data_IF_686183301677
#
_entry.id   IF_686183301677
#
_cell.length_a   1.000
_cell.length_b   1.000
_cell.length_c   1.000
_cell.angle_alpha   90.00
_cell.angle_beta   90.00
_cell.angle_gamma   90.00
#
_symmetry.space_group_name_H-M   'P 1'
#
loop_
_entity.id
_entity.type
_entity.pdbx_description
1 polymer ?
#
# COMPACT_ATOMS: atom_id res chain seq x y z
N UNK A 1 27.72 -9.43 8.21
CA UNK A 1 27.16 -7.70 8.52
C UNK A 1 27.90 -7.43 7.65
N UNK A 2 29.03 -7.54 6.50
CA UNK A 2 28.97 -6.77 5.44
C UNK A 2 28.08 -6.44 4.52
N UNK A 3 27.35 -7.15 3.83
CA UNK A 3 27.01 -7.48 2.40
C UNK A 3 25.38 -7.08 2.77
N UNK A 4 25.15 -6.68 3.69
CA UNK A 4 23.67 -5.70 4.27
C UNK A 4 24.22 -4.26 3.79
N UNK A 5 25.36 -3.88 4.30
CA UNK A 5 25.62 -2.33 4.18
C UNK A 5 26.38 -1.78 3.00
N UNK A 6 27.15 -2.80 2.15
CA UNK A 6 27.46 -2.46 0.67
C UNK A 6 26.31 -2.17 -0.36
N UNK A 7 24.91 -3.21 0.12
CA UNK A 7 23.66 -3.04 -0.56
C UNK A 7 22.81 -1.51 -0.43
N UNK A 8 22.72 -1.16 0.73
CA UNK A 8 21.96 -0.16 1.05
C UNK A 8 23.05 0.97 0.32
N UNK A 9 24.00 0.96 0.16
CA UNK A 9 25.35 1.90 -0.43
C UNK A 9 25.30 2.08 -1.63
N UNK A 10 24.91 0.64 -2.78
CA UNK A 10 24.85 0.50 -3.81
C UNK A 10 23.65 1.39 -4.10
N UNK A 11 22.43 1.18 -3.54
CA UNK A 11 20.93 1.46 -3.39
C UNK A 11 20.88 3.00 -3.47
N UNK A 12 21.51 3.68 -2.22
CA UNK A 12 21.84 4.84 -2.37
C UNK A 12 22.53 5.48 -3.35
N UNK A 13 23.56 5.07 -3.63
CA UNK A 13 24.05 5.86 -4.76
C UNK A 13 23.12 5.37 -6.11
N UNK A 14 22.02 4.59 -6.24
CA UNK A 14 21.36 4.28 -7.22
C UNK A 14 20.09 5.44 -7.41
N UNK A 15 19.81 5.89 -6.23
CA UNK A 15 19.02 7.14 -5.75
C UNK A 15 19.36 8.36 -5.88
N UNK A 16 20.65 8.78 -5.25
CA UNK A 16 21.53 9.80 -5.16
C UNK A 16 22.40 10.16 -5.82
N UNK A 17 22.72 9.55 -6.52
CA UNK A 17 23.77 9.65 -7.68
C UNK A 17 23.66 10.76 -8.98
N UNK A 18 24.00 11.58 -9.20
CA UNK A 18 23.53 12.49 -10.19
C UNK A 18 23.86 11.95 -11.67
N UNK A 19 24.57 10.76 -11.65
CA UNK A 19 24.52 9.97 -12.97
C UNK A 19 23.82 8.86 -13.36
N UNK A 20 22.22 9.34 -12.20
CA UNK A 20 21.60 7.97 -12.62
C UNK A 20 20.56 9.09 -13.14
N UNK A 21 19.84 8.78 -14.24
CA UNK A 21 18.81 9.79 -14.77
C UNK A 21 17.63 9.91 -13.91
N UNK A 22 17.40 10.68 -13.41
CA UNK A 22 16.27 11.09 -12.76
C UNK A 22 14.89 10.82 -13.24
N UNK A 23 14.34 9.73 -12.82
CA UNK A 23 12.73 9.03 -12.57
C UNK A 23 13.09 7.89 -13.62
N UNK A 24 14.09 7.51 -14.07
CA UNK A 24 14.55 5.96 -14.52
C UNK A 24 13.92 5.28 -13.43
N UNK A 25 13.49 4.00 -14.25
CA UNK A 25 13.04 2.54 -13.31
C UNK A 25 13.69 2.20 -12.64
N UNK A 26 15.13 2.32 -12.99
CA UNK A 26 16.11 1.94 -11.85
C UNK A 26 16.30 2.68 -10.31
N UNK A 27 16.09 4.00 -11.00
CA UNK A 27 16.11 4.98 -9.25
C UNK A 27 14.93 4.47 -8.76
N UNK A 28 13.45 4.65 -9.45
CA UNK A 28 12.22 4.28 -9.18
C UNK A 28 11.95 3.01 -7.93
N UNK A 29 12.12 2.01 -8.54
CA UNK A 29 12.76 0.75 -8.16
C UNK A 29 13.83 0.84 -6.58
N UNK A 30 14.81 1.43 -6.80
CA UNK A 30 15.51 1.83 -5.97
C UNK A 30 14.85 2.10 -4.53
N UNK A 31 14.16 3.30 -4.91
CA UNK A 31 13.92 4.53 -3.93
C UNK A 31 12.61 3.35 -3.22
N UNK A 32 12.17 2.77 -3.64
CA UNK A 32 11.13 1.77 -2.94
C UNK A 32 11.21 1.02 -2.27
N UNK A 33 12.32 0.17 -2.46
CA UNK A 33 13.24 -1.04 -1.80
C UNK A 33 13.74 0.13 -0.15
N UNK A 34 14.48 1.43 -0.90
CA UNK A 34 15.16 1.59 0.23
C UNK A 34 14.60 2.56 1.23
N UNK A 35 13.50 2.96 0.88
CA UNK A 35 12.07 3.44 1.89
C UNK A 35 11.80 2.67 2.92
N UNK A 36 11.31 1.33 2.34
CA UNK A 36 10.76 0.31 3.08
C UNK A 36 12.47 -0.84 4.32
N UNK A 37 13.22 -0.05 3.58
CA UNK A 37 14.80 -0.40 4.41
C UNK A 37 14.88 0.66 5.31
N UNK A 38 14.98 1.31 5.51
CA UNK A 38 15.00 2.67 6.35
C UNK A 38 13.81 2.83 7.72
N UNK A 39 12.48 2.27 6.70
CA UNK A 39 11.37 2.34 8.00
C UNK A 39 11.74 1.22 8.67
N UNK A 40 12.46 -0.18 7.55
CA UNK A 40 12.81 -1.30 8.96
C UNK A 40 13.62 -0.64 9.86
N UNK A 41 15.30 -0.02 9.27
CA UNK A 41 16.53 0.17 10.23
C UNK A 41 15.67 1.08 11.44
N UNK A 42 14.89 1.97 10.95
CA UNK A 42 13.87 3.07 11.97
C UNK A 42 13.39 2.20 12.76
N UNK A 43 12.80 1.10 12.58
CA UNK A 43 12.10 0.26 13.88
C UNK A 43 12.91 -0.14 14.62
N UNK A 44 13.74 -1.60 13.57
CA UNK A 44 14.94 -2.00 14.41
C UNK A 44 15.97 -1.16 15.67
N UNK A 45 15.72 0.05 15.29
CA UNK A 45 16.50 0.97 16.08
C UNK A 45 15.82 1.75 17.18
N UNK A 46 14.37 1.16 17.50
CA UNK A 46 13.64 2.44 17.89
C UNK A 46 13.34 3.64 17.77
N UNK A 47 13.00 3.87 16.39
CA UNK A 47 12.59 5.19 15.86
C UNK A 47 13.40 6.27 16.79
N UNK A 48 11.86 7.40 17.29
CA UNK A 48 12.90 8.99 18.15
C UNK A 48 12.98 8.01 19.38
N UNK A 49 13.33 7.32 19.99
CA UNK A 49 14.10 6.32 21.45
C UNK A 49 15.53 6.34 21.11
N UNK A 50 15.83 6.21 19.83
CA UNK A 50 17.40 6.36 19.75
C UNK A 50 17.94 7.65 18.60
N UNK A 51 18.85 7.84 18.72
CA UNK A 51 19.29 9.13 17.89
C UNK A 51 19.58 8.18 16.64
N UNK A 52 20.17 6.89 16.62
CA UNK A 52 20.38 5.64 15.34
C UNK A 52 19.00 5.54 14.60
N UNK A 53 17.84 5.17 15.66
CA UNK A 53 16.57 5.11 14.63
C UNK A 53 15.95 6.45 13.87
N UNK A 54 15.69 7.38 14.59
CA UNK A 54 15.61 8.92 14.03
C UNK A 54 16.76 9.42 13.13
N UNK A 55 17.96 8.62 13.35
CA UNK A 55 18.64 9.15 11.51
C UNK A 55 18.12 8.19 10.47
N UNK A 56 17.69 7.36 10.26
CA UNK A 56 17.24 5.90 9.32
C UNK A 56 15.68 7.12 9.00
N UNK A 57 14.56 7.89 9.86
CA UNK A 57 13.52 8.64 9.64
C UNK A 57 14.08 9.72 8.89
N UNK A 58 15.13 10.53 9.36
CA UNK A 58 15.50 11.03 8.55
C UNK A 58 16.12 11.14 7.47
N UNK A 59 16.55 9.94 6.95
CA UNK A 59 16.89 9.47 5.41
C UNK A 59 15.53 9.25 4.61
N UNK A 60 14.55 8.65 5.59
CA UNK A 60 13.37 8.78 4.85
C UNK A 60 12.86 10.31 3.85
N UNK A 61 13.14 10.62 5.41
CA UNK A 61 12.08 12.40 4.96
C UNK A 61 13.47 13.03 3.77
N UNK A 62 14.44 12.49 3.57
CA UNK A 62 15.34 13.10 2.43
C UNK A 62 15.15 12.22 1.40
N UNK A 63 14.99 11.15 1.55
CA UNK A 63 13.75 10.60 -0.08
C UNK A 63 13.01 10.90 -0.29
N UNK A 64 11.83 11.44 0.40
CA UNK A 64 10.92 11.95 -0.34
C UNK A 64 11.02 13.47 -0.73
N UNK A 65 11.94 14.29 -0.01
CA UNK A 65 12.07 15.59 -0.49
C UNK A 65 12.84 15.48 -1.67
N UNK A 66 13.54 14.63 -2.32
CA UNK A 66 14.00 14.37 -3.68
C UNK A 66 13.05 13.99 -4.59
N UNK A 67 11.95 13.68 -4.11
CA UNK A 67 10.73 13.25 -5.02
C UNK A 67 10.41 14.72 -5.63
N UNK A 68 10.38 14.77 -7.26
CA UNK A 68 9.34 15.65 -7.78
C UNK A 68 8.81 14.98 -8.71
N UNK A 69 7.78 14.17 -8.56
CA UNK A 69 6.84 13.38 -8.96
C UNK A 69 5.01 14.27 -8.64
N UNK A 70 4.46 13.44 -9.97
CA UNK A 70 2.83 13.38 -9.88
C UNK A 70 2.72 12.37 -9.34
N UNK A 71 1.52 12.22 -8.51
CA UNK A 71 0.70 11.08 -7.94
C UNK A 71 0.98 9.72 -8.65
N UNK A 72 0.69 8.76 -7.41
CA UNK A 72 1.52 7.17 -8.28
C UNK A 72 0.68 6.33 -7.43
N UNK A 73 -0.66 5.93 -8.39
CA UNK A 73 -1.49 5.00 -7.34
C UNK A 73 -1.09 3.66 -6.74
N UNK A 74 0.23 3.40 -7.34
CA UNK A 74 1.02 2.42 -6.82
C UNK A 74 1.81 2.47 -5.85
N UNK A 75 1.11 3.41 -4.94
CA UNK A 75 2.93 3.88 -3.72
C UNK A 75 3.36 4.81 -4.11
N UNK A 76 3.86 5.29 -2.78
CA UNK A 76 5.10 5.98 -3.07
C UNK A 76 6.18 5.78 -1.51
N UNK A 77 7.16 6.50 -1.90
CA UNK A 77 8.25 6.76 -0.57
C UNK A 77 7.27 7.70 0.90
N UNK A 78 6.14 8.88 0.09
CA UNK A 78 5.78 9.46 0.89
C UNK A 78 4.87 8.41 2.22
N UNK A 79 4.10 7.60 1.05
CA UNK A 79 3.16 6.43 2.35
C UNK A 79 4.25 5.60 3.48
N UNK A 80 5.29 5.43 3.23
CA UNK A 80 6.36 4.91 4.09
C UNK A 80 6.68 5.69 5.36
N UNK A 81 7.07 7.07 4.61
CA UNK A 81 7.13 8.11 5.68
C UNK A 81 6.19 8.59 6.71
N UNK A 82 4.81 8.63 5.97
CA UNK A 82 3.70 8.07 6.78
C UNK A 82 3.65 7.05 7.82
N UNK A 83 3.69 6.07 7.47
CA UNK A 83 3.97 4.64 8.52
C UNK A 83 5.13 4.80 8.95
N UNK A 84 6.39 5.51 9.08
CA UNK A 84 7.02 6.12 9.92
C UNK A 84 6.62 7.03 11.38
N UNK A 85 6.06 7.97 10.59
CA UNK A 85 5.65 8.72 11.78
C UNK A 85 4.58 8.58 12.70
N UNK A 86 3.68 7.33 11.66
CA UNK A 86 2.71 6.67 12.25
C UNK A 86 3.15 5.81 13.69
N UNK A 87 3.91 4.93 13.32
CA UNK A 87 4.82 3.83 14.09
C UNK A 87 5.35 5.02 15.04
N UNK A 88 6.17 5.98 14.82
CA UNK A 88 7.36 6.67 16.19
C UNK A 88 6.36 7.19 17.28
N UNK A 89 5.06 7.91 16.55
CA UNK A 89 4.38 8.59 17.28
C UNK A 89 3.78 7.50 18.53
N UNK A 90 3.12 6.01 18.10
CA UNK A 90 2.62 5.26 18.98
C UNK A 90 3.80 4.84 20.41
N UNK A 91 4.92 5.13 19.74
CA UNK A 91 6.56 4.89 20.41
C UNK A 91 6.32 6.10 21.62
N UNK A 92 6.47 7.26 21.58
CA UNK A 92 6.53 8.34 22.52
C UNK A 92 5.80 8.49 23.50
N UNK A 93 6.12 9.02 24.10
CA UNK A 93 5.76 9.54 25.96
C UNK A 93 5.10 11.30 25.63
N UNK A 94 6.25 11.77 24.85
CA UNK A 94 5.97 13.10 24.59
C UNK A 94 4.74 13.15 23.47
N UNK A 95 3.70 13.71 24.51
CA UNK A 95 2.24 14.04 24.33
C UNK A 95 2.14 15.23 22.68
N UNK A 96 3.19 16.44 22.93
CA UNK A 96 3.06 17.30 21.70
C UNK A 96 3.60 16.82 20.42
N UNK A 97 5.20 15.93 20.87
CA UNK A 97 5.88 15.29 19.92
C UNK A 97 4.82 14.44 19.17
N UNK A 98 4.15 13.44 20.17
CA UNK A 98 2.76 12.29 19.02
C UNK A 98 2.09 13.22 18.49
N UNK A 99 1.65 14.20 18.56
CA UNK A 99 0.54 15.00 17.86
C UNK A 99 1.55 15.59 16.95
N UNK A 100 2.57 15.96 16.90
CA UNK A 100 2.98 16.32 15.41
C UNK A 100 3.57 15.25 14.67
N UNK A 101 3.96 14.38 14.73
CA UNK A 101 4.35 12.97 14.25
C UNK A 101 2.77 12.55 13.43
N UNK A 102 1.63 12.33 14.40
CA UNK A 102 0.36 12.36 13.93
C UNK A 102 -0.41 13.53 12.79
N UNK A 103 -0.12 14.18 12.91
CA UNK A 103 -0.14 15.43 11.92
C UNK A 103 0.39 15.47 10.78
N UNK A 104 1.99 15.21 10.84
CA UNK A 104 2.87 15.04 9.64
C UNK A 104 2.42 13.38 8.60
N UNK A 105 2.16 12.52 9.74
CA UNK A 105 1.23 11.06 9.12
C UNK A 105 0.61 11.28 8.67
N UNK A 106 -0.87 12.10 8.53
CA UNK A 106 -1.76 12.20 8.41
C UNK A 106 -1.88 13.21 6.53
N UNK A 107 -0.83 14.01 7.12
CA UNK A 107 -0.63 15.10 5.95
C UNK A 107 -0.07 14.55 4.86
N UNK A 108 0.55 13.36 5.00
CA UNK A 108 1.40 12.20 3.61
C UNK A 108 0.60 11.56 3.38
N UNK A 109 -0.29 11.16 4.11
CA UNK A 109 -1.54 10.12 3.97
C UNK A 109 -2.19 10.70 2.50
N UNK A 110 -2.74 12.23 3.42
CA UNK A 110 -3.49 12.75 2.58
C UNK A 110 -3.55 13.09 1.23
N UNK A 111 -2.00 13.10 0.46
CA UNK A 111 -1.55 13.34 -0.47
C UNK A 111 -2.07 11.86 -1.79
N UNK A 112 -2.21 10.96 -0.47
CA UNK A 112 -2.45 9.64 -1.62
C UNK A 112 -4.24 9.32 -1.74
N UNK A 113 -4.38 9.71 -0.70
CA UNK A 113 -6.01 9.51 -0.59
C UNK A 113 -7.00 10.63 -1.58
N UNK A 114 -6.95 11.85 -1.16
CA UNK A 114 -6.89 12.71 -1.98
C UNK A 114 -7.07 12.37 -3.54
N UNK A 115 -5.87 12.12 -4.34
CA UNK A 115 -6.20 11.65 -5.73
C UNK A 115 -6.63 10.72 -6.04
N UNK A 116 -6.56 9.68 -4.65
CA UNK A 116 -6.93 8.38 -4.73
C UNK A 116 -9.10 8.52 -5.35
N UNK A 117 -8.97 9.22 -4.35
CA UNK A 117 -10.70 9.56 -4.15
C UNK A 117 -11.16 10.27 -5.52
N UNK A 118 -10.44 11.28 -5.80
CA UNK A 118 -10.67 12.39 -6.89
C UNK A 118 -10.49 11.20 -8.20
N UNK A 119 -9.82 10.41 -8.50
CA UNK A 119 -9.79 9.49 -9.60
C UNK A 119 -11.62 8.48 -9.37
N UNK A 120 -12.07 8.42 -8.01
CA UNK A 120 -13.55 7.79 -7.80
C UNK A 120 -14.46 8.52 -7.65
N UNK A 121 -14.63 9.82 -8.11
CA UNK A 121 -15.21 10.56 -8.18
C UNK A 121 -15.34 10.91 -9.41
N UNK A 122 -14.49 10.98 -10.30
CA UNK A 122 -14.55 10.94 -11.89
C UNK A 122 -15.47 10.25 -12.27
N UNK A 123 -15.81 10.05 -13.94
CA UNK A 123 -17.04 10.27 -14.85
C UNK A 123 -16.17 8.88 -15.56
N UNK A 124 -15.20 8.32 -15.22
CA UNK A 124 -14.44 6.91 -16.01
C UNK A 124 -14.49 5.89 -14.61
N UNK A 125 -15.42 4.75 -14.84
CA UNK A 125 -15.59 3.85 -13.95
C UNK A 125 -14.34 2.65 -14.19
N UNK A 126 -13.73 2.84 -15.33
CA UNK A 126 -12.51 2.01 -16.22
C UNK A 126 -11.41 1.91 -14.97
N UNK A 127 -11.19 3.16 -15.26
CA UNK A 127 -9.89 3.85 -14.03
C UNK A 127 -10.14 3.44 -12.45
N UNK A 128 -11.41 3.11 -11.79
CA UNK A 128 -11.73 3.32 -10.09
C UNK A 128 -10.75 2.10 -9.70
N UNK A 129 -10.18 0.92 -10.39
CA UNK A 129 -9.49 0.04 -9.52
C UNK A 129 -7.98 0.95 -9.20
N UNK A 130 -7.73 2.12 -10.04
CA UNK A 130 -6.73 2.81 -10.14
C UNK A 130 -6.55 3.20 -8.15
N UNK A 131 -7.79 4.22 -7.96
CA UNK A 131 -8.23 4.99 -6.73
C UNK A 131 -8.38 3.75 -5.17
N UNK A 132 -9.27 2.82 -5.98
CA UNK A 132 -9.29 1.78 -4.78
C UNK A 132 -8.01 1.20 -3.93
N UNK A 133 -7.07 1.01 -5.15
CA UNK A 133 -5.33 0.24 -5.17
C UNK A 133 -4.58 1.22 -4.34
N UNK A 134 -4.88 2.29 -4.36
CA UNK A 134 -4.03 3.39 -3.99
C UNK A 134 -4.90 3.51 -2.53
N UNK A 135 -5.75 3.80 -2.28
CA UNK A 135 -6.42 3.32 -0.84
C UNK A 135 -6.28 2.21 0.00
N UNK A 136 -6.68 1.25 -0.68
CA UNK A 136 -6.57 -0.15 0.08
C UNK A 136 -4.61 0.00 0.53
N UNK A 137 -3.70 0.54 0.12
CA UNK A 137 -2.39 0.73 0.22
C UNK A 137 -2.15 1.85 1.00
N UNK A 138 -2.38 2.84 1.02
CA UNK A 138 -2.36 4.05 1.78
C UNK A 138 -2.83 3.45 3.37
N UNK A 139 -4.33 3.15 2.92
CA UNK A 139 -4.56 3.32 4.51
C UNK A 139 -4.01 1.73 5.14
N UNK A 140 -3.92 0.83 4.66
CA UNK A 140 -3.49 -0.42 5.03
C UNK A 140 -1.91 -0.12 5.91
N UNK A 141 -0.97 1.04 5.38
CA UNK A 141 0.06 1.59 5.79
C UNK A 141 -0.13 2.34 7.17
N UNK A 142 -1.77 2.58 7.36
CA UNK A 142 -1.73 3.78 8.36
C UNK A 142 -2.46 3.08 9.68
N UNK A 143 -2.44 1.54 9.02
CA UNK A 143 -3.50 0.77 10.11
C UNK A 143 -4.84 1.12 10.36
N UNK A 144 -5.70 1.63 9.24
CA UNK A 144 -6.73 1.90 9.11
C UNK A 144 -7.29 0.79 8.28
N UNK A 145 -6.91 -0.56 8.92
CA UNK A 145 -7.79 -1.88 8.37
C UNK A 145 -8.95 -2.05 7.66
N UNK A 146 -9.94 -1.64 8.30
CA UNK A 146 -11.49 -1.41 8.10
C UNK A 146 -12.08 -0.45 6.49
N UNK A 147 -11.10 0.67 6.21
CA UNK A 147 -11.06 1.02 5.27
C UNK A 147 -10.33 0.79 3.95
N UNK A 148 -8.82 0.48 4.25
CA UNK A 148 -7.89 -0.26 3.43
C UNK A 148 -8.57 -1.41 2.96
N UNK A 149 -9.04 -2.41 3.95
CA UNK A 149 -10.18 -3.85 2.86
C UNK A 149 -11.13 -3.60 2.50
N UNK A 150 -11.99 -2.24 3.08
CA UNK A 150 -12.83 -2.23 2.21
C UNK A 150 -12.63 -1.67 0.74
N UNK A 151 -11.93 -0.79 0.78
CA UNK A 151 -11.19 -0.36 -0.73
C UNK A 151 -10.75 -1.55 -1.82
N UNK A 152 -10.22 -2.39 -0.76
CA UNK A 152 -9.49 -3.34 -1.43
C UNK A 152 -10.43 -4.79 -2.15
N UNK A 153 -11.52 -4.72 -1.01
CA UNK A 153 -13.01 -5.53 -1.60
C UNK A 153 -13.89 -4.97 -2.84
N UNK A 154 -13.63 -3.95 -3.33
CA UNK A 154 -13.99 -3.12 -4.30
C UNK A 154 -13.02 -3.56 -5.79
N UNK A 155 -11.78 -3.84 -5.51
CA UNK A 155 -10.97 -4.29 -6.39
C UNK A 155 -11.27 -5.79 -6.96
N UNK A 156 -12.46 -6.26 -7.47
CA UNK A 156 -13.17 -7.42 -7.17
C UNK A 156 -12.54 -8.01 -8.97
N UNK A 157 -13.12 -8.90 -8.54
CA UNK A 157 -13.21 -9.58 -10.98
C UNK A 157 -13.86 -8.95 -11.83
N UNK A 158 -13.37 -8.95 -12.81
CA UNK A 158 -14.13 -8.72 -13.71
C UNK A 158 -15.65 -9.21 -13.86
N UNK A 159 -16.82 -9.17 -13.24
CA UNK A 159 -17.71 -10.04 -13.47
C UNK A 159 -18.42 -10.00 -14.87
N UNK A 160 -18.55 -10.64 -15.39
CA UNK A 160 -19.21 -10.55 -17.36
C UNK A 160 -20.61 -10.62 -17.13
N UNK A 161 -21.53 -9.74 -17.48
CA UNK A 161 -22.77 -9.76 -16.97
C UNK A 161 -23.13 -10.37 -18.66
N UNK A 162 -23.88 -12.26 -19.11
CA UNK A 162 -23.98 -12.33 -20.14
C UNK A 162 -25.03 -12.12 -20.09
N UNK A 163 -25.72 -11.33 -21.32
CA UNK A 163 -26.77 -10.92 -21.88
C UNK A 163 -27.64 -12.20 -22.17
N UNK A 164 -28.70 -12.47 -22.29
CA UNK A 164 -29.38 -14.02 -22.56
C UNK A 164 -29.23 -14.30 -24.36
N UNK A 165 -28.75 -15.94 -24.45
CA UNK A 165 -28.81 -16.40 -25.92
C UNK A 165 -29.34 -16.47 -26.66
N UNK A 166 -30.74 -15.76 -26.53
CA UNK A 166 -31.43 -15.42 -27.34
C UNK A 166 -31.00 -13.89 -28.41
N UNK A 167 -30.62 -12.88 -28.15
CA UNK A 167 -30.35 -12.11 -28.67
C UNK A 167 -28.68 -12.12 -30.00
N UNK A 168 -29.12 -12.92 -30.93
CA UNK A 168 -28.64 -13.10 -31.91
C UNK A 168 -28.01 -11.65 -32.29
N UNK A 169 -26.52 -11.09 -32.16
CA UNK A 169 -25.95 -10.48 -32.72
C UNK A 169 -25.21 -9.32 -31.59
N UNK A 170 -25.06 -9.58 -30.28
CA UNK A 170 -24.87 -8.66 -29.35
C UNK A 170 -23.49 -8.95 -28.66
N UNK A 171 -22.13 -8.42 -28.95
CA UNK A 171 -21.27 -8.87 -28.63
C UNK A 171 -21.19 -8.22 -26.73
N UNK A 172 -21.32 -9.36 -25.49
CA UNK A 172 -21.90 -9.44 -24.22
C UNK A 172 -21.12 -7.95 -23.88
N UNK A 173 -21.46 -6.90 -23.24
CA UNK A 173 -21.27 -5.73 -23.08
C UNK A 173 -20.48 -6.16 -21.54
N UNK A 174 -18.52 -5.98 -21.35
CA UNK A 174 -17.70 -6.20 -20.46
C UNK A 174 -18.69 -5.03 -19.52
N UNK A 175 -19.12 -5.27 -18.45
CA UNK A 175 -19.41 -4.36 -17.55
C UNK A 175 -18.51 -4.60 -16.47
N UNK A 176 -17.64 -3.56 -16.17
CA UNK A 176 -17.12 -3.74 -15.28
C UNK A 176 -17.65 -3.62 -13.78
N UNK A 177 -18.19 -4.52 -13.14
CA UNK A 177 -19.07 -4.58 -11.87
C UNK A 177 -17.75 -3.71 -10.55
N UNK A 178 -16.73 -4.17 -10.34
CA UNK A 178 -15.89 -4.27 -9.32
C UNK A 178 -14.40 -3.79 -9.98
N UNK A 179 -13.72 -3.12 -11.03
CA UNK A 179 -12.37 -2.98 -11.05
C UNK A 179 -11.89 -4.13 -11.97
N UNK A 180 -10.16 -4.16 -12.11
CA UNK A 180 -10.02 -5.27 -12.31
C UNK A 180 -8.90 -6.04 -11.37
N UNK A 181 -8.56 -6.97 -10.99
CA UNK A 181 -8.04 -7.47 -9.60
C UNK A 181 -6.80 -8.28 -10.76
N UNK A 182 -5.71 -7.62 -11.85
CA UNK A 182 -4.49 -8.20 -11.69
C UNK A 182 -3.08 -8.27 -10.97
N UNK A 183 -3.47 -8.76 -9.96
CA UNK A 183 -2.39 -9.20 -8.84
C UNK A 183 -2.24 -10.78 -8.50
N UNK A 184 -0.78 -11.08 -8.96
CA UNK A 184 -0.10 -12.39 -8.35
C UNK A 184 0.62 -12.64 -6.91
N UNK A 185 0.84 -13.50 -6.54
CA UNK A 185 1.84 -13.86 -4.98
C UNK A 185 3.21 -13.41 -5.61
N UNK A 186 3.79 -12.20 -5.18
CA UNK A 186 4.72 -11.85 -5.17
C UNK A 186 6.45 -12.66 -5.14
N UNK A 187 6.00 -13.58 -4.28
CA UNK A 187 7.02 -15.01 -4.38
C UNK A 187 6.74 -15.78 -5.49
N UNK A 188 5.69 -16.33 -5.58
CA UNK A 188 5.43 -17.44 -6.30
C UNK A 188 4.88 -17.95 -7.58
N UNK A 189 4.53 -16.03 -7.47
CA UNK A 189 3.44 -15.58 -9.04
C UNK A 189 2.09 -16.12 -9.24
N UNK A 190 1.53 -17.24 -8.34
CA UNK A 190 0.23 -17.46 -7.92
C UNK A 190 -0.80 -16.38 -8.24
N UNK A 191 -1.30 -16.53 -9.12
CA UNK A 191 -2.74 -15.60 -9.63
C UNK A 191 -3.73 -15.39 -8.74
N UNK A 192 -4.05 -14.36 -7.99
CA UNK A 192 -5.76 -14.62 -7.60
C UNK A 192 -6.93 -13.94 -8.68
N UNK A 193 -7.95 -14.70 -8.68
CA UNK A 193 -9.09 -14.88 -9.04
C UNK A 193 -9.91 -14.08 -8.49
N UNK A 194 -9.57 -14.21 -7.07
CA UNK A 194 -11.06 -13.17 -6.66
C UNK A 194 -9.58 -12.52 -5.37
N UNK A 195 -10.78 -11.44 -4.21
CA UNK A 195 -9.83 -11.21 -3.39
C UNK A 195 -10.25 -11.58 -2.22
N UNK A 196 -8.93 -12.68 -1.96
CA UNK A 196 -9.04 -13.10 -0.74
C UNK A 196 -7.95 -13.81 -0.73
N UNK A 197 -7.44 -14.26 0.45
CA UNK A 197 -6.30 -15.18 1.40
C UNK A 197 -5.06 -14.08 0.50
N UNK A 198 -4.99 -13.01 0.62
CA UNK A 198 -3.56 -11.99 -0.23
C UNK A 198 -3.40 -11.12 1.83
N UNK A 199 -2.11 -10.90 1.54
CA UNK A 199 -1.02 -10.80 2.72
C UNK A 199 -0.53 -9.84 2.32
N UNK A 200 -0.89 -8.61 2.80
CA UNK A 200 -0.28 -6.95 2.11
C UNK A 200 0.68 -6.92 3.15
N UNK A 201 1.96 -6.46 2.56
CA UNK A 201 3.09 -5.78 3.88
C UNK A 201 2.75 -4.07 4.34
N UNK A 202 2.58 -4.35 5.46
CA UNK A 202 2.24 -3.06 6.20
C UNK A 202 3.78 -2.00 6.06
N UNK A 203 5.19 -2.62 6.03
CA UNK A 203 6.04 -2.11 5.39
C UNK A 203 6.85 -1.98 4.17
N UNK A 204 6.39 -2.69 3.42
CA UNK A 204 7.06 -2.68 2.47
C UNK A 204 6.08 -2.61 0.95
N UNK A 205 6.23 -1.61 0.24
CA UNK A 205 5.38 -0.58 -0.94
C UNK A 205 5.66 -1.87 -2.02
N UNK A 206 3.90 -2.40 -2.18
CA UNK A 206 3.88 -3.59 -2.94
C UNK A 206 3.84 -4.60 -3.40
N UNK A 207 4.46 -5.18 -1.71
CA UNK A 207 4.55 -6.61 -1.78
C UNK A 207 3.12 -7.23 -0.85
N UNK A 208 2.55 -8.21 -1.83
CA UNK A 208 1.77 -9.12 -1.15
C UNK A 208 1.80 -10.29 -1.66
N UNK A 209 1.51 -11.21 -0.50
CA UNK A 209 2.38 -12.78 -0.87
C UNK A 209 0.49 -13.34 -0.02
N UNK A 210 0.59 -14.82 -1.24
CA UNK A 210 -0.46 -15.69 -0.44
C UNK A 210 0.03 -16.27 0.86
N UNK A 211 -0.93 -16.69 1.81
CA UNK A 211 -0.84 -17.65 3.02
C UNK A 211 0.45 -18.63 3.34
N UNK A 212 0.92 -19.49 2.27
CA UNK A 212 1.77 -20.34 2.47
C UNK A 212 3.33 -19.42 2.44
N UNK A 213 3.08 -18.17 0.94
CA UNK A 213 4.44 -17.28 0.92
C UNK A 213 4.56 -16.56 2.18
N UNK A 214 3.71 -16.32 3.05
CA UNK A 214 3.71 -15.54 4.55
C UNK A 214 4.34 -17.27 5.44
N UNK A 215 4.11 -18.34 5.59
CA UNK A 215 4.35 -19.36 6.48
C UNK A 215 6.15 -19.02 6.07
N UNK A 216 6.43 -19.21 5.09
CA UNK A 216 7.82 -19.49 4.46
C UNK A 216 8.69 -18.69 4.92
N UNK A 217 8.13 -17.09 4.79
CA UNK A 217 8.85 -15.78 4.99
C UNK A 217 8.60 -16.03 6.80
N UNK A 218 8.18 -16.47 6.83
CA UNK A 218 8.15 -16.35 8.78
C UNK A 218 8.16 -17.08 9.51
N UNK A 219 9.20 -18.43 8.60
CA UNK A 219 9.77 -19.61 9.27
C UNK A 219 11.26 -19.58 9.58
N UNK A 220 11.68 -20.24 10.66
CA UNK A 220 12.85 -19.67 11.20
C UNK A 220 14.02 -20.47 10.62
N UNK A 221 13.58 -21.47 9.47
CA UNK A 221 14.85 -21.94 8.32
C UNK A 221 14.72 -21.28 6.86
N UNK A 222 13.90 -19.84 7.09
CA UNK A 222 13.58 -19.03 5.60
C UNK A 222 13.62 -19.55 4.35
N UNK A 223 12.90 -20.49 4.33
CA UNK A 223 12.53 -21.81 2.98
C UNK A 223 12.07 -20.24 2.05
N UNK A 224 12.32 -18.97 1.80
CA UNK A 224 11.43 -18.09 1.15
C UNK A 224 12.44 -17.72 0.01
N UNK A 225 11.93 -18.29 -1.75
CA UNK A 225 13.06 -17.98 -2.45
C UNK A 225 13.23 -16.76 -2.66
N UNK A 226 12.62 -15.47 -2.60
CA UNK A 226 12.79 -14.43 -3.43
C UNK A 226 12.66 -13.52 -1.67
N UNK A 227 13.76 -13.18 -1.01
CA UNK A 227 13.34 -11.92 0.50
C UNK A 227 12.91 -11.00 -0.03
N UNK A 228 11.83 -10.44 -0.51
CA UNK A 228 10.98 -9.15 -0.64
C UNK A 228 10.70 -8.19 0.57
N UNK A 229 10.86 -9.07 1.72
CA UNK A 229 10.16 -8.67 2.84
C UNK A 229 10.91 -9.19 3.90
N UNK A 230 10.85 -8.82 5.31
CA UNK A 230 11.23 -8.88 6.81
C UNK A 230 10.51 -9.96 7.25
N UNK A 231 11.00 -10.93 8.12
CA UNK A 231 10.20 -11.74 8.54
C UNK A 231 9.27 -11.35 10.24
N UNK A 232 10.07 -10.06 10.25
CA UNK A 232 9.18 -9.09 11.69
C UNK A 232 8.52 -8.18 10.37
N UNK A 233 7.76 -8.34 9.78
CA UNK A 233 6.69 -7.72 9.46
C UNK A 233 5.08 -8.18 9.14
N UNK A 234 4.89 -6.91 9.62
CA UNK A 234 2.91 -7.61 9.54
C UNK A 234 2.20 -7.04 8.89
N UNK A 235 1.09 -8.03 8.25
CA UNK A 235 0.18 -8.00 7.05
C UNK A 235 -0.83 -7.64 7.13
N UNK A 236 -1.70 -6.76 6.66
CA UNK A 236 -3.25 -6.66 6.17
C UNK A 236 -3.83 -7.77 5.70
N UNK A 237 -4.08 -8.78 6.24
CA UNK A 237 -4.93 -9.97 5.72
C UNK A 237 -6.29 -10.13 5.05
N UNK A 238 -6.24 -9.73 4.15
CA UNK A 238 -7.33 -10.10 3.17
C UNK A 238 -8.24 -11.26 3.41
N UNK A 239 -9.69 -10.92 4.41
CA UNK A 239 -10.37 -12.21 4.69
C UNK A 239 -10.83 -12.59 3.32
N UNK A 240 -11.38 -13.93 3.87
CA UNK A 240 -12.93 -14.13 2.65
C UNK A 240 -13.50 -13.99 2.86
N UNK A 241 -14.51 -12.88 1.99
CA UNK A 241 -15.81 -12.51 2.93
C UNK A 241 -17.44 -12.75 1.78
N UNK A 242 -18.29 -12.92 2.15
CA UNK A 242 -19.51 -12.91 1.81
C UNK A 242 -19.94 -12.22 0.78
N UNK A 243 -20.35 -12.11 -0.52
CA UNK A 243 -21.03 -11.06 -1.36
C UNK A 243 -22.02 -9.68 -1.03
N UNK A 244 -21.63 -8.98 -1.42
CA UNK A 244 -22.50 -7.99 -0.97
C UNK A 244 -23.04 -6.77 -1.82
N UNK A 245 -24.44 -6.18 -1.82
CA UNK A 245 -25.30 -5.86 -3.00
C UNK A 245 -24.20 -4.64 -3.70
N UNK A 246 -23.97 -4.42 -4.68
CA UNK A 246 -23.22 -3.97 -5.90
C UNK A 246 -22.57 -2.53 -5.61
N UNK A 247 -23.56 -1.31 -4.56
CA UNK A 247 -23.49 -0.31 -4.32
C UNK A 247 -23.16 0.07 -2.88
N UNK A 248 -22.58 -1.73 -2.42
CA UNK A 248 -22.56 -0.98 -0.97
C UNK A 248 -20.96 -2.41 -1.01
N UNK A 249 -20.12 -1.67 0.35
CA UNK A 249 -18.88 -2.27 1.06
C UNK A 249 -19.20 -2.64 2.60
N UNK A 250 -18.17 -3.57 2.91
CA UNK A 250 -18.10 -4.03 4.12
C UNK A 250 -17.00 -3.19 4.79
N UNK A 251 -17.01 -2.35 5.37
CA UNK A 251 -16.15 -1.07 6.70
C UNK A 251 -16.45 -1.88 7.88
N UNK A 252 -15.01 -2.33 8.14
CA UNK A 252 -14.96 -3.66 10.06
C UNK A 252 -16.37 -4.74 9.37
N UNK A 253 -17.15 -4.08 10.66
CA UNK A 253 -18.31 -5.06 11.08
C UNK A 253 -19.95 -4.46 10.31
N UNK A 254 -19.82 -3.33 9.60
CA UNK A 254 -21.12 -2.73 8.96
C UNK A 254 -21.24 -2.22 7.42
N UNK A 255 -22.32 -2.56 7.30
CA UNK A 255 -22.37 -2.71 5.44
C UNK A 255 -22.48 -0.95 4.97
N UNK A 256 -22.40 -0.41 4.52
CA UNK A 256 -22.20 1.01 3.88
C UNK A 256 -22.53 0.88 2.24
N UNK A 257 -23.35 2.07 1.93
CA UNK A 257 -23.02 2.39 0.88
C UNK A 257 -21.47 3.06 0.46
N UNK A 258 -21.27 2.90 -1.31
CA UNK A 258 -19.71 2.99 -1.44
C UNK A 258 -19.56 5.09 -1.49
N UNK A 259 -20.88 5.27 -1.68
CA UNK A 259 -20.97 6.77 -1.67
C UNK A 259 -20.37 6.91 -0.38
N UNK A 260 -21.11 6.66 0.76
CA UNK A 260 -21.44 7.30 1.87
C UNK A 260 -19.74 7.24 2.72
N UNK A 261 -19.16 5.74 2.43
CA UNK A 261 -17.98 5.15 2.64
C UNK A 261 -16.90 6.10 2.28
N UNK A 262 -17.15 6.39 0.42
CA UNK A 262 -16.37 7.59 0.27
C UNK A 262 -15.78 9.07 1.06
N UNK A 263 -17.24 9.09 1.58
CA UNK A 263 -16.97 10.53 1.90
C UNK A 263 -16.64 10.87 3.45
N UNK A 264 -16.78 9.24 3.96
CA UNK A 264 -16.50 9.31 5.33
C UNK A 264 -14.69 8.83 5.44
N UNK A 265 -13.95 8.42 4.35
CA UNK A 265 -12.36 8.32 3.91
C UNK A 265 -12.47 10.12 4.33
N UNK A 266 -13.20 10.51 3.04
CA UNK A 266 -12.65 12.24 2.86
C UNK A 266 -12.55 12.62 4.22
N UNK A 267 -13.37 12.60 5.01
CA UNK A 267 -13.79 13.51 5.77
C UNK A 267 -12.67 13.04 7.09
N UNK A 268 -12.39 11.87 7.28
CA UNK A 268 -10.91 11.30 8.33
C UNK A 268 -9.73 11.77 7.58
N UNK A 269 -9.54 11.95 6.27
CA UNK A 269 -8.58 12.37 5.69
C UNK A 269 -8.24 13.53 5.73
N UNK A 270 -9.37 14.93 5.68
CA UNK A 270 -9.35 16.27 5.74
C UNK A 270 -9.21 16.56 4.33
N UNK A 271 -9.46 15.65 3.32
CA UNK A 271 -9.32 16.25 1.52
C UNK A 271 -10.67 16.40 1.11
#
# INVERSE_FOLDING_TARGET
MGGHQEAIEIWERNVFDDDIPPGSHIQRITSFKLSSVYLQLARNHQFNKTPAGWFYVSKLETLVQRKCGEFQWTGSEEVLLARAYHLAKQDTKDGGFAEKLGENAMKLAAKHVGPALNILWDADPEKDWEGYTSLSNTLGHMDDDANALAAKFLIGPLEREGVSPDATHEVAEIRYLRGRLKSSCDNCEYPWTNVSDMHICRDCIRTIFCADCVHKLKSPDDSIEQRLCDQSHEFLVVPKVEAVPMDYVRVGNELKKIEDWKQDVKSKYCV
#
